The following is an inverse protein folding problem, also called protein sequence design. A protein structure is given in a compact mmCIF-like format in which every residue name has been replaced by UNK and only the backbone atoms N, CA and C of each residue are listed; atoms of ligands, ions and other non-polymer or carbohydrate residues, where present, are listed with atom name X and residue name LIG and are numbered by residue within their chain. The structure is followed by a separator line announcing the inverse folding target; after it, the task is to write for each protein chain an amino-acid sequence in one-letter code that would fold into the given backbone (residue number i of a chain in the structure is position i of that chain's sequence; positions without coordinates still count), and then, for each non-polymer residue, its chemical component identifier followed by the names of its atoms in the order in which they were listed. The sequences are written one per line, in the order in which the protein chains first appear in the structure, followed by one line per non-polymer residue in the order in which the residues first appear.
data_IF_616339752888
#
_entry.id   IF_616339752888
#
_cell.length_a   1.000
_cell.length_b   1.000
_cell.length_c   1.000
_cell.angle_alpha   90.00
_cell.angle_beta   90.00
_cell.angle_gamma   90.00
#
_symmetry.space_group_name_H-M   'P 1'
#
loop_
_entity.id
_entity.type
_entity.pdbx_description
1 polymer ?
#
# COMPACT_ATOMS: atom_id res chain seq x y z
N UNK A 1 -23.98 12.51 16.84
CA UNK A 1 -25.09 12.38 15.64
C UNK A 1 -24.76 12.19 14.46
N UNK A 2 -24.67 11.53 13.69
CA UNK A 2 -24.54 10.93 12.34
C UNK A 2 -24.88 12.18 11.69
N UNK A 3 -26.30 12.34 11.57
CA UNK A 3 -27.23 12.72 10.76
C UNK A 3 -26.90 14.89 10.98
N UNK A 4 -26.44 15.15 12.06
CA UNK A 4 -25.47 16.50 11.99
C UNK A 4 -24.27 16.77 10.98
N UNK A 5 -23.96 16.00 10.43
CA UNK A 5 -23.22 15.60 9.37
C UNK A 5 -24.02 15.84 8.16
N UNK A 6 -23.99 17.25 7.24
CA UNK A 6 -24.35 17.52 6.23
C UNK A 6 -24.02 16.86 4.50
N UNK A 7 -23.98 15.74 5.08
CA UNK A 7 -23.61 14.18 4.02
C UNK A 7 -24.83 14.21 2.79
N UNK A 8 -23.98 14.26 1.78
CA UNK A 8 -24.73 14.22 0.20
C UNK A 8 -24.19 13.33 -0.28
N UNK A 9 -25.26 12.68 -1.18
CA UNK A 9 -24.62 11.31 -2.08
C UNK A 9 -24.91 11.39 -3.22
N UNK A 10 -24.15 11.19 -4.22
CA UNK A 10 -24.65 11.40 -6.06
C UNK A 10 -24.27 10.17 -6.76
N UNK A 11 -25.52 9.30 -7.48
CA UNK A 11 -25.61 8.42 -7.94
C UNK A 11 -24.82 8.93 -9.59
N UNK A 12 -23.91 7.28 -10.02
CA UNK A 12 -22.82 7.62 -10.96
C UNK A 12 -22.81 6.60 -11.69
N UNK A 13 -24.42 5.50 -11.41
CA UNK A 13 -24.40 4.20 -12.24
C UNK A 13 -25.54 3.35 -11.72
N UNK A 14 -26.15 3.12 -12.62
CA UNK A 14 -27.37 2.05 -12.13
C UNK A 14 -26.79 0.18 -12.64
N UNK A 15 -27.28 -0.58 -11.71
CA UNK A 15 -27.27 -1.83 -12.03
C UNK A 15 -28.44 -2.46 -11.79
N UNK A 16 -28.61 -3.42 -12.97
CA UNK A 16 -30.11 -4.50 -13.05
C UNK A 16 -30.51 -4.77 -14.28
N UNK A 17 -31.15 -6.31 -13.56
CA UNK A 17 -31.43 -6.57 -14.82
C UNK A 17 -32.89 -5.79 -15.83
N UNK A 18 -32.83 -6.04 -16.80
CA UNK A 18 -33.72 -4.96 -17.76
C UNK A 18 -33.53 -3.75 -18.02
N UNK A 19 -32.63 -3.00 -17.90
CA UNK A 19 -32.12 -1.59 -17.90
C UNK A 19 -32.99 -0.73 -18.64
N UNK A 20 -33.52 0.58 -18.37
CA UNK A 20 -34.42 0.93 -19.44
C UNK A 20 -34.00 1.33 -21.07
N UNK A 21 -32.60 1.35 -20.72
CA UNK A 21 -32.02 1.75 -21.93
C UNK A 21 -30.61 0.76 -22.32
N UNK A 22 -30.01 0.84 -23.17
CA UNK A 22 -28.88 0.53 -23.57
C UNK A 22 -28.16 1.81 -23.25
N UNK A 23 -28.13 2.91 -23.22
CA UNK A 23 -27.58 4.41 -22.92
C UNK A 23 -27.22 4.47 -21.35
N UNK A 24 -25.96 4.69 -21.06
CA UNK A 24 -25.30 4.89 -19.58
C UNK A 24 -26.00 6.18 -19.33
N UNK A 25 -25.53 7.10 -20.03
CA UNK A 25 -26.67 8.71 -19.99
C UNK A 25 -27.99 8.52 -19.90
N UNK A 26 -28.71 7.94 -20.56
CA UNK A 26 -29.92 7.96 -20.69
C UNK A 26 -30.61 7.12 -19.31
N UNK A 27 -29.92 6.06 -18.76
CA UNK A 27 -30.49 5.77 -17.88
C UNK A 27 -30.04 6.26 -16.84
N UNK A 28 -28.82 7.32 -16.60
CA UNK A 28 -29.13 8.17 -15.74
C UNK A 28 -29.71 9.43 -15.29
N UNK A 29 -30.46 10.09 -16.41
CA UNK A 29 -31.38 10.96 -16.68
C UNK A 29 -32.49 10.54 -16.09
N UNK A 30 -33.07 9.20 -16.65
CA UNK A 30 -34.16 8.45 -15.91
C UNK A 30 -33.96 8.40 -14.37
N UNK A 31 -32.69 7.87 -13.75
CA UNK A 31 -32.75 7.65 -12.19
C UNK A 31 -32.49 9.51 -11.81
N UNK A 32 -32.07 10.40 -12.54
CA UNK A 32 -32.90 11.69 -12.05
C UNK A 32 -34.14 11.93 -11.79
N UNK A 33 -34.70 11.44 -12.71
CA UNK A 33 -36.68 11.65 -13.08
C UNK A 33 -36.87 10.99 -11.56
N UNK A 34 -36.20 10.04 -11.80
CA UNK A 34 -36.82 9.25 -10.44
C UNK A 34 -36.36 9.39 -8.84
N UNK A 35 -35.82 10.94 -8.74
CA UNK A 35 -35.33 11.45 -7.78
C UNK A 35 -34.56 11.30 -7.13
N UNK A 36 -33.48 10.36 -7.68
CA UNK A 36 -32.06 9.93 -7.59
C UNK A 36 -31.08 11.01 -7.58
N UNK A 37 -29.89 12.13 -6.57
CA UNK A 37 -29.44 12.73 -6.85
C UNK A 37 -28.00 12.47 -7.87
N UNK A 38 -28.23 12.81 -9.23
CA UNK A 38 -27.78 12.28 -10.16
C UNK A 38 -26.90 14.04 -10.90
N UNK A 39 -25.23 14.42 -10.43
CA UNK A 39 -24.66 15.33 -10.92
C UNK A 39 -25.34 16.15 -12.15
N UNK A 40 -25.43 16.87 -12.13
CA UNK A 40 -25.66 17.86 -13.21
C UNK A 40 -24.89 18.06 -14.14
N UNK A 41 -23.36 18.04 -14.15
CA UNK A 41 -22.44 17.52 -15.24
C UNK A 41 -22.59 16.93 -15.58
N UNK A 42 -22.75 16.18 -15.83
CA UNK A 42 -22.67 15.01 -16.54
C UNK A 42 -23.16 15.49 -18.15
N UNK A 43 -22.26 14.97 -19.16
CA UNK A 43 -22.48 15.38 -20.95
C UNK A 43 -22.66 14.23 -21.34
N UNK A 44 -23.37 14.14 -22.64
CA UNK A 44 -22.97 12.72 -23.75
C UNK A 44 -22.13 13.39 -24.51
N UNK A 45 -20.84 12.77 -25.11
CA UNK A 45 -20.17 13.45 -25.94
C UNK A 45 -20.05 12.29 -27.03
N UNK A 46 -20.07 12.56 -27.93
CA UNK A 46 -20.17 12.22 -29.73
C UNK A 46 -19.23 12.09 -30.46
N UNK A 47 -17.98 13.01 -29.96
CA UNK A 47 -16.58 13.14 -30.60
C UNK A 47 -15.79 13.44 -29.44
N UNK A 48 -14.37 13.02 -29.82
CA UNK A 48 -12.75 12.99 -29.10
C UNK A 48 -13.17 14.32 -28.88
N UNK A 49 -13.28 15.47 -30.04
CA UNK A 49 -12.89 16.65 -29.54
C UNK A 49 -14.66 17.43 -28.42
N UNK A 50 -15.37 16.73 -28.52
CA UNK A 50 -16.02 17.40 -27.49
C UNK A 50 -15.98 16.67 -26.09
N UNK A 51 -15.20 15.40 -25.92
CA UNK A 51 -14.44 15.02 -24.95
C UNK A 51 -13.37 15.75 -24.49
N UNK A 52 -12.70 16.83 -25.30
CA UNK A 52 -11.62 17.48 -25.01
C UNK A 52 -11.95 18.82 -24.78
N UNK A 53 -12.82 19.30 -24.80
CA UNK A 53 -13.70 20.71 -24.83
C UNK A 53 -14.42 20.80 -23.50
N UNK A 54 -14.87 18.97 -22.93
CA UNK A 54 -15.75 19.04 -21.57
C UNK A 54 -14.33 19.11 -20.50
N UNK A 55 -13.54 18.27 -20.87
CA UNK A 55 -12.00 18.32 -20.26
C UNK A 55 -11.64 19.55 -19.89
N UNK A 56 -11.09 20.29 -20.81
CA UNK A 56 -10.72 22.09 -20.85
C UNK A 56 -11.50 22.55 -20.07
N UNK A 57 -13.21 22.85 -20.18
CA UNK A 57 -13.49 23.47 -19.14
C UNK A 57 -13.70 23.04 -17.48
N UNK A 58 -13.64 21.53 -17.29
CA UNK A 58 -13.60 20.95 -16.05
C UNK A 58 -12.79 21.12 -15.11
N UNK A 59 -11.27 21.86 -16.42
CA UNK A 59 -10.11 22.10 -15.80
C UNK A 59 -10.53 23.27 -14.76
N UNK A 60 -10.95 24.22 -14.90
CA UNK A 60 -11.51 25.24 -14.45
C UNK A 60 -12.35 25.75 -13.82
N UNK A 61 -13.64 25.07 -14.35
CA UNK A 61 -15.01 25.40 -13.30
C UNK A 61 -15.05 24.62 -12.37
N UNK A 62 -14.77 23.44 -12.40
CA UNK A 62 -14.64 22.68 -11.52
C UNK A 62 -14.21 22.98 -9.56
N UNK A 63 -13.70 24.15 -9.59
CA UNK A 63 -13.23 24.45 -8.48
C UNK A 63 -14.29 25.60 -7.79
N UNK A 64 -15.38 25.48 -8.50
CA UNK A 64 -16.86 26.02 -7.77
C UNK A 64 -17.93 25.44 -7.37
N UNK A 65 -17.59 24.57 -7.79
CA UNK A 65 -18.58 23.23 -7.40
C UNK A 65 -18.54 22.82 -5.64
N UNK A 66 -19.86 22.67 -5.47
CA UNK A 66 -19.82 22.16 -3.82
C UNK A 66 -18.83 21.07 -3.04
N UNK A 67 -18.30 20.09 -3.87
CA UNK A 67 -17.54 18.90 -3.89
C UNK A 67 -16.63 19.14 -4.32
N UNK A 68 -15.28 18.95 -3.56
CA UNK A 68 -13.53 18.79 -4.25
C UNK A 68 -13.57 17.61 -5.28
N UNK A 69 -13.42 17.85 -6.12
CA UNK A 69 -13.16 16.52 -7.61
C UNK A 69 -11.88 17.02 -8.40
N UNK A 70 -11.48 15.66 -8.41
CA UNK A 70 -9.50 15.26 -8.70
C UNK A 70 -9.83 14.92 -10.64
N UNK A 71 -10.82 15.12 -10.90
CA UNK A 71 -11.13 14.57 -12.22
C UNK A 71 -12.33 14.39 -12.81
N UNK A 72 -12.29 13.74 -13.68
CA UNK A 72 -13.58 13.65 -14.44
C UNK A 72 -13.49 11.84 -15.40
N UNK A 73 -14.59 10.82 -15.03
CA UNK A 73 -14.48 9.67 -15.85
C UNK A 73 -15.16 9.82 -16.62
N UNK A 74 -14.60 9.25 -17.82
CA UNK A 74 -15.02 8.98 -19.28
C UNK A 74 -15.76 7.56 -19.30
N UNK A 75 -16.58 7.04 -20.19
CA UNK A 75 -16.92 5.81 -20.27
C UNK A 75 -17.74 5.96 -21.13
N UNK A 76 -17.93 4.66 -21.60
CA UNK A 76 -18.61 4.38 -23.30
C UNK A 76 -19.86 4.11 -22.71
N UNK A 77 -20.53 5.00 -23.35
CA UNK A 77 -22.16 5.40 -23.20
C UNK A 77 -22.90 3.91 -23.66
N UNK A 78 -22.90 3.15 -24.64
CA UNK A 78 -23.17 1.73 -24.53
C UNK A 78 -23.24 0.51 -23.48
N UNK A 79 -23.86 0.32 -22.76
CA UNK A 79 -24.17 -1.22 -21.91
C UNK A 79 -23.38 -2.28 -22.79
N UNK A 80 -24.15 -2.53 -23.93
CA UNK A 80 -23.53 -3.80 -24.91
C UNK A 80 -22.21 -3.41 -25.01
N UNK A 81 -21.85 -2.37 -25.25
CA UNK A 81 -20.37 -2.03 -25.70
C UNK A 81 -19.95 -2.78 -24.68
N UNK A 82 -20.04 -2.02 -23.10
CA UNK A 82 -19.37 -1.90 -21.95
C UNK A 82 -19.33 -3.61 -21.20
N UNK A 83 -20.29 -4.52 -21.85
CA UNK A 83 -20.57 -5.95 -21.53
C UNK A 83 -19.23 -6.70 -22.07
N UNK A 84 -19.42 -6.26 -23.69
CA UNK A 84 -18.56 -7.13 -24.53
C UNK A 84 -16.87 -6.43 -24.04
N UNK A 85 -16.64 -5.03 -23.66
CA UNK A 85 -15.26 -4.63 -22.67
C UNK A 85 -14.68 -5.57 -21.82
N UNK A 86 -15.37 -5.54 -20.57
CA UNK A 86 -15.51 -6.52 -19.74
C UNK A 86 -14.83 -5.76 -18.72
N UNK A 87 -13.69 -6.54 -17.77
CA UNK A 87 -12.91 -5.93 -16.88
C UNK A 87 -11.72 -6.37 -17.00
N UNK A 88 -10.55 -6.02 -16.04
CA UNK A 88 -9.48 -6.58 -15.71
C UNK A 88 -9.63 -7.20 -13.91
N UNK A 89 -8.62 -7.82 -13.64
CA UNK A 89 -8.76 -8.28 -12.00
C UNK A 89 -8.98 -7.04 -11.07
N UNK A 90 -8.87 -5.75 -11.28
CA UNK A 90 -9.27 -4.81 -10.37
C UNK A 90 -9.94 -3.49 -11.46
N UNK A 91 -10.42 -3.36 -12.78
CA UNK A 91 -10.53 -2.57 -13.07
C UNK A 91 -11.35 -2.25 -14.41
N UNK A 92 -12.84 -1.91 -14.91
CA UNK A 92 -13.62 -1.86 -16.13
C UNK A 92 -12.41 -1.75 -17.35
N UNK A 93 -12.53 -2.16 -18.31
CA UNK A 93 -11.56 -1.74 -19.68
C UNK A 93 -13.04 -0.56 -20.58
N UNK A 94 -13.50 -0.37 -20.44
CA UNK A 94 -14.82 0.43 -20.72
C UNK A 94 -14.74 2.16 -20.29
N UNK A 95 -14.23 2.23 -18.99
CA UNK A 95 -14.17 3.52 -18.30
C UNK A 95 -12.49 3.61 -17.80
N UNK A 96 -12.13 5.25 -17.65
CA UNK A 96 -10.96 5.48 -17.70
C UNK A 96 -11.44 7.06 -16.34
N UNK A 97 -10.49 7.23 -15.68
CA UNK A 97 -10.44 8.40 -14.75
C UNK A 97 -9.48 9.37 -15.56
N UNK A 98 -9.85 10.35 -16.10
CA UNK A 98 -8.62 11.61 -16.71
C UNK A 98 -8.67 12.40 -15.41
N UNK A 99 -7.39 12.53 -14.62
CA UNK A 99 -6.90 13.31 -13.94
C UNK A 99 -6.98 14.68 -13.92
N UNK A 100 -7.02 15.72 -13.56
CA UNK A 100 -6.28 17.03 -13.84
C UNK A 100 -5.50 17.28 -13.46
N UNK A 101 -4.29 17.54 -13.69
CA UNK A 101 -2.84 18.43 -13.57
C UNK A 101 -3.05 18.63 -12.20
N UNK A 102 -2.18 18.21 -11.42
CA UNK A 102 -2.02 18.16 -9.31
C UNK A 102 -1.57 19.86 -9.39
N UNK A 103 -2.16 19.85 -8.60
CA UNK A 103 -1.80 21.36 -7.98
C UNK A 103 -0.19 21.36 -7.63
N UNK A 104 0.53 22.16 -8.14
CA UNK A 104 1.78 22.29 -7.30
C UNK A 104 1.66 22.91 -6.96
N UNK A 105 2.94 22.74 -5.58
CA UNK A 105 2.97 24.05 -5.00
C UNK A 105 5.15 24.58 -5.07
N UNK A 106 5.06 25.35 -4.39
CA UNK A 106 6.20 25.70 -4.30
C UNK A 106 6.87 25.93 -2.70
N UNK A 107 7.53 25.15 -2.20
CA UNK A 107 7.51 25.22 -0.72
C UNK A 107 9.30 25.29 -0.71
N UNK A 108 10.28 25.14 0.61
CA UNK A 108 10.99 25.37 0.78
C UNK A 108 11.66 23.81 1.53
N UNK A 109 12.59 23.06 0.74
CA UNK A 109 13.15 21.80 1.88
C UNK A 109 14.39 22.47 2.91
N UNK A 110 13.66 21.78 3.83
CA UNK A 110 14.37 21.76 4.94
C UNK A 110 15.61 20.81 5.09
N UNK A 111 15.00 19.82 5.01
CA UNK A 111 16.06 18.52 5.44
C UNK A 111 15.94 16.99 4.45
N UNK A 112 16.25 16.12 4.05
CA UNK A 112 16.32 14.91 3.88
C UNK A 112 16.69 13.95 4.92
N UNK A 113 15.73 12.97 5.28
CA UNK A 113 15.49 11.99 6.10
C UNK A 113 15.43 10.81 5.66
N UNK A 114 16.04 9.41 5.72
CA UNK A 114 15.63 8.04 4.75
C UNK A 114 15.33 6.85 6.16
N UNK A 115 14.20 6.58 5.45
CA UNK A 115 13.15 5.48 6.36
C UNK A 115 13.84 4.47 5.93
N UNK A 116 14.08 3.69 6.22
CA UNK A 116 14.42 2.20 6.30
C UNK A 116 12.86 1.19 5.81
N UNK A 117 12.49 0.26 4.87
CA UNK A 117 11.22 -0.25 4.91
C UNK A 117 11.78 -1.64 5.17
N UNK A 118 10.39 -2.19 5.94
CA UNK A 118 10.10 -4.06 6.16
C UNK A 118 11.45 -4.36 5.47
N UNK A 119 11.43 -4.39 4.16
CA UNK A 119 12.29 -5.25 3.06
C UNK A 119 13.88 -4.89 2.85
N UNK A 120 14.27 -3.91 3.86
CA UNK A 120 15.40 -2.68 4.02
C UNK A 120 15.35 -1.69 2.79
N UNK A 121 14.46 -1.78 1.85
CA UNK A 121 14.60 -0.73 1.38
C UNK A 121 14.66 0.63 2.07
N UNK A 122 15.39 1.48 1.79
CA UNK A 122 15.65 2.67 1.97
C UNK A 122 15.40 3.98 1.39
N UNK A 123 14.61 4.38 1.71
CA UNK A 123 13.69 5.59 0.84
C UNK A 123 13.55 6.96 1.08
N UNK A 124 14.14 7.95 0.47
CA UNK A 124 14.49 9.64 0.91
C UNK A 124 13.34 10.16 1.22
N UNK A 125 13.45 10.99 1.57
CA UNK A 125 11.86 11.50 2.38
C UNK A 125 12.44 13.03 2.41
N UNK A 126 11.79 13.89 1.74
CA UNK A 126 11.99 15.49 2.23
C UNK A 126 11.05 15.96 3.01
N UNK A 127 11.57 16.62 3.87
CA UNK A 127 10.78 16.90 5.18
C UNK A 127 10.99 19.14 4.51
N UNK A 128 9.53 19.08 4.67
CA UNK A 128 9.32 20.45 3.94
C UNK A 128 8.84 21.66 4.53
N UNK A 129 8.81 22.48 4.28
CA UNK A 129 8.68 24.02 4.99
C UNK A 129 6.94 23.85 4.84
N UNK A 130 5.92 23.63 5.81
CA UNK A 130 4.97 23.56 5.32
C UNK A 130 3.89 24.11 4.50
N UNK A 131 3.45 23.38 3.80
CA UNK A 131 2.74 24.32 2.10
C UNK A 131 1.18 23.66 2.13
N UNK A 132 0.25 24.27 1.74
CA UNK A 132 -0.71 24.13 1.24
C UNK A 132 -1.09 23.63 -0.03
N UNK A 133 -1.43 22.26 -0.05
CA UNK A 133 -1.74 21.50 -1.23
C UNK A 133 -3.11 20.65 -1.62
N UNK A 134 -3.66 20.99 -2.59
CA UNK A 134 -4.89 20.03 -2.65
C UNK A 134 -5.65 20.15 -1.36
N UNK A 135 -5.90 21.53 -0.61
CA UNK A 135 -7.12 21.63 1.02
C UNK A 135 -5.72 21.04 1.97
N UNK A 136 -4.89 20.52 1.73
CA UNK A 136 -3.93 19.86 3.09
C UNK A 136 -2.81 20.71 3.30
N UNK A 137 -2.36 20.19 4.36
CA UNK A 137 -0.75 20.83 4.37
C UNK A 137 0.04 19.45 4.30
N UNK A 138 1.01 19.94 3.41
CA UNK A 138 1.98 18.78 3.24
C UNK A 138 3.35 19.31 3.79
N UNK A 139 3.77 18.58 4.89
CA UNK A 139 5.03 18.68 4.83
C UNK A 139 6.46 17.62 4.80
N UNK A 140 5.97 16.66 4.21
CA UNK A 140 6.76 15.35 3.61
C UNK A 140 6.74 14.88 2.42
N UNK A 141 7.28 15.03 1.72
CA UNK A 141 7.37 14.81 0.28
C UNK A 141 8.29 13.35 -0.34
N UNK A 142 8.01 11.98 -0.72
CA UNK A 142 8.95 11.27 -1.59
C UNK A 142 10.18 12.07 -2.60
N UNK A 143 11.20 11.41 -2.61
CA UNK A 143 12.41 11.31 -3.54
C UNK A 143 12.77 10.47 -4.50
N UNK A 144 11.68 9.54 -3.87
CA UNK A 144 11.41 8.22 -4.70
C UNK A 144 13.18 7.76 -4.63
N UNK A 145 14.13 7.92 -4.47
CA UNK A 145 15.35 6.95 -4.84
C UNK A 145 16.60 8.32 -5.15
N UNK A 146 17.86 7.53 -4.72
CA UNK A 146 18.98 8.22 -4.93
C UNK A 146 19.19 8.54 -6.49
N UNK A 147 18.64 8.41 -7.58
CA UNK A 147 19.20 8.95 -8.99
C UNK A 147 17.88 10.06 -9.17
N UNK A 148 16.67 9.88 -8.68
CA UNK A 148 15.77 10.81 -8.73
C UNK A 148 16.73 12.01 -7.49
N UNK A 149 17.30 11.70 -7.10
CA UNK A 149 17.84 13.04 -5.99
C UNK A 149 19.26 13.97 -6.91
N UNK A 150 19.40 12.73 -7.94
CA UNK A 150 20.92 13.51 -8.32
C UNK A 150 20.62 13.99 -9.57
N UNK A 151 19.41 13.51 -10.23
CA UNK A 151 18.97 14.28 -11.20
C UNK A 151 18.48 15.77 -10.84
N UNK A 152 17.32 15.69 -9.60
CA UNK A 152 16.84 17.04 -9.76
C UNK A 152 17.94 17.99 -9.49
N UNK A 153 19.22 17.99 -8.50
CA UNK A 153 20.39 18.22 -8.53
C UNK A 153 20.28 19.42 -7.13
N UNK A 154 19.50 18.40 -6.00
CA UNK A 154 19.18 19.10 -5.01
C UNK A 154 19.59 19.42 -3.73
N UNK A 155 19.70 20.48 -3.14
CA UNK A 155 20.61 21.05 -2.15
C UNK A 155 19.73 21.43 -0.84
N UNK A 156 19.91 21.64 0.07
CA UNK A 156 19.55 22.14 1.70
C UNK A 156 18.47 23.19 1.42
N UNK A 157 17.87 23.40 1.63
CA UNK A 157 17.26 24.75 1.32
C UNK A 157 16.73 25.31 0.19
N UNK A 158 17.02 24.27 -0.93
CA UNK A 158 16.13 24.56 -2.17
C UNK A 158 14.66 24.75 -1.92
N UNK A 159 14.13 25.70 -3.07
CA UNK A 159 12.71 25.94 -3.42
C UNK A 159 12.43 24.69 -4.25
N UNK A 160 11.35 24.03 -3.92
CA UNK A 160 11.10 22.67 -4.82
C UNK A 160 9.28 23.10 -4.90
N UNK A 161 9.42 22.18 -6.11
CA UNK A 161 8.01 22.43 -6.78
C UNK A 161 7.11 20.66 -6.05
N UNK A 162 6.40 20.95 -5.11
CA UNK A 162 5.48 19.77 -4.79
C UNK A 162 4.21 19.42 -5.59
N UNK A 163 4.35 18.24 -5.67
CA UNK A 163 2.94 17.79 -6.64
C UNK A 163 2.14 16.61 -5.73
N UNK A 164 0.85 16.51 -5.67
CA UNK A 164 0.56 15.14 -4.77
C UNK A 164 0.23 13.78 -6.46
N UNK A 165 1.06 12.69 -6.62
CA UNK A 165 0.12 11.56 -7.58
C UNK A 165 -0.75 11.43 -7.21
N UNK A 166 -2.08 11.40 -7.64
CA UNK A 166 -3.40 10.87 -7.41
C UNK A 166 -4.23 11.60 -6.53
N UNK A 167 -3.89 12.30 -6.16
CA UNK A 167 -4.11 13.57 -4.74
C UNK A 167 -3.63 12.90 -3.70
N UNK A 168 -2.53 11.93 -3.35
CA UNK A 168 -2.55 10.98 -2.11
C UNK A 168 -1.25 11.18 -1.66
N UNK A 169 -0.34 11.02 -2.50
CA UNK A 169 1.46 10.43 -2.21
C UNK A 169 2.10 12.51 -2.58
N UNK A 170 2.66 13.02 -1.95
CA UNK A 170 3.08 13.99 -2.09
C UNK A 170 4.64 13.66 -2.55
N UNK A 171 5.04 13.98 -4.02
CA UNK A 171 6.80 14.05 -4.55
C UNK A 171 7.01 15.45 -5.04
N UNK A 172 8.60 15.56 -5.18
CA UNK A 172 9.09 16.38 -5.57
C UNK A 172 9.39 16.37 -6.92
N UNK A 173 8.53 17.20 -7.81
CA UNK A 173 8.74 17.10 -9.57
C UNK A 173 9.96 18.31 -10.09
N UNK A 174 9.92 19.34 -9.61
CA UNK A 174 11.42 19.87 -9.44
C UNK A 174 11.99 20.67 -8.73
N UNK A 175 13.11 21.89 -8.86
CA UNK A 175 13.74 22.57 -8.26
C UNK A 175 13.56 23.83 -9.11
N UNK A 176 13.00 24.85 -8.15
CA UNK A 176 13.29 25.96 -8.85
C UNK A 176 15.00 27.09 -8.72
N UNK A 177 15.52 26.53 -10.04
CA UNK A 177 16.81 27.08 -9.75
C UNK A 177 17.24 28.35 -9.94
N UNK A 178 16.72 29.53 -10.29
CA UNK A 178 16.66 30.73 -9.99
C UNK A 178 16.26 31.53 -9.24
N UNK A 179 15.82 30.62 -8.19
CA UNK A 179 15.46 31.15 -6.97
C UNK A 179 16.46 31.07 -5.83
N UNK A 180 17.93 30.42 -6.23
CA UNK A 180 18.92 29.51 -5.73
C UNK A 180 19.59 30.71 -4.69
N UNK A 181 19.15 31.11 -3.59
CA UNK A 181 20.17 32.12 -3.28
C UNK A 181 20.55 31.46 -1.81
N UNK A 182 21.91 31.41 -1.56
CA UNK A 182 22.49 30.91 -0.14
C UNK A 182 22.02 29.62 -0.01
N UNK A 183 22.08 28.58 -1.17
CA UNK A 183 21.80 27.03 -0.45
C UNK A 183 22.65 26.61 0.11
N UNK A 184 22.28 25.86 1.13
CA UNK A 184 23.09 25.10 1.87
C UNK A 184 23.65 23.40 0.98
N UNK A 185 24.23 22.59 1.72
CA UNK A 185 24.79 21.37 1.18
C UNK A 185 24.11 20.63 0.26
N UNK A 186 24.63 20.07 -0.95
CA UNK A 186 24.21 19.23 -1.70
C UNK A 186 23.75 18.01 -1.10
N UNK A 187 22.22 17.48 -1.33
CA UNK A 187 22.25 16.32 -0.96
C UNK A 187 22.50 15.19 -1.52
N UNK A 188 23.29 14.18 -0.78
CA UNK A 188 23.75 13.05 -0.80
C UNK A 188 22.75 11.66 -0.16
N UNK A 189 23.05 10.74 -0.71
CA UNK A 189 22.52 9.69 -0.37
C UNK A 189 23.34 8.87 0.70
N UNK A 190 22.47 8.87 2.19
CA UNK A 190 23.78 8.13 3.23
C UNK A 190 23.77 6.75 2.47
N UNK A 191 25.29 6.31 2.82
CA UNK A 191 26.16 5.30 3.07
C UNK A 191 25.84 3.85 3.28
N UNK A 192 25.28 4.47 5.06
CA UNK A 192 24.75 3.32 6.39
C UNK A 192 23.64 3.91 6.41
N UNK A 193 22.86 2.59 6.66
CA UNK A 193 21.93 2.46 7.80
C UNK A 193 21.48 3.49 8.41
N UNK A 194 20.35 4.40 8.59
CA UNK A 194 19.73 5.25 9.44
C UNK A 194 19.50 4.82 11.01
N UNK A 195 18.86 3.40 11.01
CA UNK A 195 18.51 2.96 12.19
C UNK A 195 19.64 1.80 12.72
N UNK A 196 20.38 0.97 12.05
CA UNK A 196 21.65 0.20 12.62
C UNK A 196 23.00 0.09 12.03
N UNK A 197 23.10 0.97 11.76
CA UNK A 197 24.65 1.70 11.30
C UNK A 197 25.23 0.60 10.19
N UNK A 198 24.38 -0.43 9.63
CA UNK A 198 25.22 -1.35 8.56
C UNK A 198 25.37 -0.71 7.35
N UNK A 199 26.41 -0.88 6.65
CA UNK A 199 26.48 -0.12 5.03
C UNK A 199 25.59 -0.73 4.23
N UNK A 200 25.15 0.07 3.22
CA UNK A 200 24.02 -0.14 2.24
C UNK A 200 24.65 -0.65 1.44
N UNK A 201 23.80 -1.37 0.62
CA UNK A 201 23.99 -2.17 -0.69
C UNK A 201 22.67 -1.54 -2.08
N UNK A 202 23.39 -1.63 -2.93
CA UNK A 202 22.65 -1.18 -4.44
C UNK A 202 22.75 -2.14 -4.99
N UNK A 203 21.92 -3.33 -5.70
CA UNK A 203 22.07 -3.91 -6.72
C UNK A 203 22.23 -3.50 -7.70
N UNK A 204 23.04 -3.95 -8.80
CA UNK A 204 23.63 -3.44 -10.12
C UNK A 204 22.28 -2.96 -11.12
N UNK A 205 20.89 -3.73 -11.01
CA UNK A 205 19.95 -3.93 -12.08
C UNK A 205 18.85 -3.23 -10.70
N UNK A 206 19.25 -2.17 -9.45
CA UNK A 206 18.08 -1.76 -8.83
C UNK A 206 18.28 -0.35 -8.61
N UNK A 207 17.45 0.60 -8.68
CA UNK A 207 17.78 2.01 -8.58
C UNK A 207 17.69 2.26 -6.71
N UNK A 208 17.23 1.17 -5.88
CA UNK A 208 17.11 1.01 -4.41
C UNK A 208 18.06 0.80 -4.05
N UNK A 209 18.53 1.30 -2.72
CA UNK A 209 19.42 1.09 -1.84
C UNK A 209 19.26 0.28 -0.36
N UNK A 210 19.18 -0.55 -0.15
CA UNK A 210 19.04 -2.12 0.99
C UNK A 210 20.24 -1.77 2.25
N UNK A 211 19.17 -2.14 3.45
CA UNK A 211 19.93 -2.37 4.82
C UNK A 211 19.99 -4.00 4.49
N UNK A 212 21.00 -4.46 4.52
CA UNK A 212 21.12 -6.26 4.23
C UNK A 212 21.14 -6.24 5.63
N UNK A 213 21.29 -5.86 6.82
CA UNK A 213 21.06 -6.25 8.16
C UNK A 213 19.50 -6.77 8.18
N UNK A 214 19.08 -8.16 7.79
CA UNK A 214 17.76 -8.73 7.90
C UNK A 214 17.01 -8.72 9.39
N UNK A 215 17.88 -9.19 9.81
CA UNK A 215 17.91 -10.17 11.24
C UNK A 215 18.08 -8.92 12.66
N UNK A 216 18.70 -8.02 12.53
CA UNK A 216 18.70 -7.18 13.95
C UNK A 216 18.33 -5.57 13.05
N UNK A 217 18.24 -5.10 12.35
CA UNK A 217 17.67 -4.03 11.92
C UNK A 217 16.45 -3.61 12.53
N UNK A 218 15.60 -2.69 13.35
CA UNK A 218 14.51 -2.04 13.98
C UNK A 218 13.54 -2.19 13.17
N UNK A 219 13.84 -1.47 12.28
CA UNK A 219 12.86 -1.10 11.43
C UNK A 219 12.22 -2.57 10.69
N UNK A 220 13.07 -3.35 10.23
CA UNK A 220 12.87 -4.17 9.18
C UNK A 220 12.36 -5.33 10.32
N UNK A 221 12.26 -5.31 11.17
CA UNK A 221 11.89 -6.45 12.02
C UNK A 221 10.54 -5.60 12.71
N UNK A 222 10.04 -4.30 12.80
CA UNK A 222 8.80 -3.81 13.83
C UNK A 222 7.97 -4.27 11.97
N UNK A 223 8.51 -3.75 10.81
CA UNK A 223 8.29 -3.67 9.45
C UNK A 223 7.72 -4.95 9.12
N UNK A 224 7.91 -6.46 9.63
CA UNK A 224 8.06 -7.70 9.43
C UNK A 224 6.55 -8.34 10.37
N UNK A 225 6.70 -7.70 11.83
CA UNK A 225 5.48 -8.15 13.28
C UNK A 225 4.25 -7.05 12.07
N UNK A 226 4.53 -5.87 11.49
CA UNK A 226 3.26 -5.15 11.29
C UNK A 226 2.77 -5.77 9.66
N UNK A 227 3.46 -6.38 9.04
CA UNK A 227 2.90 -6.78 7.74
C UNK A 227 1.78 -8.71 8.43
N UNK A 228 2.51 -9.43 9.50
CA UNK A 228 2.42 -10.21 9.74
C UNK A 228 0.71 -10.16 10.51
N UNK A 229 0.74 -8.81 11.40
CA UNK A 229 -0.65 -8.71 11.89
C UNK A 229 -2.01 -7.86 10.74
N UNK A 230 -1.50 -7.49 9.57
CA UNK A 230 -2.70 -7.22 8.65
C UNK A 230 -3.71 -8.04 8.83
N UNK A 231 -4.72 -7.03 8.25
CA UNK A 231 -6.08 -7.76 8.09
C UNK A 231 -6.09 -8.87 7.09
N UNK A 232 -5.10 -9.14 5.97
CA UNK A 232 -5.16 -10.04 5.24
C UNK A 232 -3.97 -11.41 5.52
N UNK A 233 -3.03 -10.91 6.03
CA UNK A 233 -2.27 -11.94 6.54
C UNK A 233 -3.18 -12.66 7.90
N UNK A 234 -2.50 -12.33 9.38
CA UNK A 234 -3.14 -13.10 10.64
C UNK A 234 -4.04 -11.94 10.88
N UNK A 235 -4.43 -10.77 10.74
CA UNK A 235 -6.03 -10.14 11.18
C UNK A 235 -5.93 -9.89 12.55
N UNK A 236 -5.03 -9.44 13.04
CA UNK A 236 -4.00 -9.35 14.66
C UNK A 236 -4.50 -7.92 15.18
N UNK A 237 -5.15 -7.35 15.92
CA UNK A 237 -5.69 -5.85 16.13
C UNK A 237 -4.97 -5.12 17.06
N UNK A 238 -3.64 -4.91 16.20
CA UNK A 238 -2.51 -4.21 16.71
C UNK A 238 -1.97 -3.31 15.31
N UNK A 239 -1.54 -2.09 16.08
CA UNK A 239 -1.03 -1.12 15.26
C UNK A 239 0.76 -0.41 15.10
N UNK A 240 1.47 -0.20 13.83
CA UNK A 240 2.67 0.45 14.41
C UNK A 240 3.03 0.64 15.73
N UNK A 241 2.36 1.31 16.58
CA UNK A 241 2.54 2.25 17.77
C UNK A 241 2.70 1.33 18.73
N UNK A 242 2.20 0.03 18.79
CA UNK A 242 2.04 -0.86 19.51
C UNK A 242 3.30 -1.88 19.13
N UNK A 243 3.67 -2.24 18.32
CA UNK A 243 4.96 -2.72 18.10
C UNK A 243 5.71 -2.22 18.49
N UNK A 244 6.21 -0.64 17.58
CA UNK A 244 7.30 -0.30 18.49
C UNK A 244 7.27 -0.30 19.95
N UNK A 245 6.45 -0.21 20.84
CA UNK A 245 6.16 -0.58 22.22
C UNK A 245 6.68 -1.53 22.88
N UNK A 246 6.19 -2.96 22.58
CA UNK A 246 6.37 -4.53 22.79
C UNK A 246 7.74 -4.17 22.68
N UNK A 247 8.38 -3.93 21.04
CA UNK A 247 9.39 -4.11 20.64
C UNK A 247 10.82 -3.48 21.78
N UNK A 248 10.52 -2.23 22.12
CA UNK A 248 11.37 -1.04 22.61
C UNK A 248 11.33 -1.69 24.50
N UNK A 249 10.34 -2.36 24.61
CA UNK A 249 10.46 -2.91 26.22
C UNK A 249 10.93 -4.15 26.18
N UNK A 250 11.01 -4.88 24.67
CA UNK A 250 11.50 -6.43 24.63
C UNK A 250 10.99 -7.43 24.67
N UNK A 251 9.47 -7.15 24.77
CA UNK A 251 8.35 -8.06 24.81
C UNK A 251 8.74 -8.97 23.21
N UNK A 252 8.95 -8.12 22.20
CA UNK A 252 9.00 -9.38 21.26
C UNK A 252 10.13 -8.99 20.48
N UNK A 253 10.24 -9.89 19.50
CA UNK A 253 11.63 -9.76 18.76
C UNK A 253 11.29 -10.31 17.67
N UNK A 254 10.49 -11.02 17.26
CA UNK A 254 9.44 -11.51 15.79
C UNK A 254 7.94 -11.56 16.27
N UNK A 255 7.28 -12.07 15.45
CA UNK A 255 5.76 -12.31 15.49
C UNK A 255 5.36 -13.88 16.34
N UNK A 256 6.79 -14.57 16.40
CA UNK A 256 5.92 -16.14 16.86
C UNK A 256 5.87 -15.23 18.50
N UNK A 257 6.63 -14.38 18.77
CA UNK A 257 6.43 -13.56 20.34
C UNK A 257 4.67 -13.12 20.71
N UNK A 258 4.54 -12.48 19.72
CA UNK A 258 3.11 -12.40 20.27
C UNK A 258 1.93 -13.81 21.01
N UNK A 259 2.38 -14.58 20.05
CA UNK A 259 1.99 -15.92 21.05
C UNK A 259 2.43 -16.60 22.21
N UNK A 260 3.25 -15.86 22.75
CA UNK A 260 4.06 -16.19 24.41
C UNK A 260 3.40 -14.86 25.38
N UNK A 261 3.17 -13.72 24.46
CA UNK A 261 2.77 -12.63 25.73
C UNK A 261 1.48 -13.09 26.51
N UNK A 262 1.40 -12.67 27.92
CA UNK A 262 0.48 -12.52 28.71
C UNK A 262 -0.20 -11.36 29.03
N UNK A 263 -0.78 -11.35 29.81
CA UNK A 263 -2.06 -10.37 30.07
C UNK A 263 -1.01 -9.25 30.75
N UNK A 264 -0.46 -9.48 31.42
CA UNK A 264 0.46 -9.18 32.92
C UNK A 264 1.37 -8.11 31.83
N UNK A 265 1.89 -9.04 30.89
CA UNK A 265 2.98 -8.02 29.94
C UNK A 265 2.36 -7.06 29.32
N UNK A 266 1.17 -6.57 28.97
CA UNK A 266 0.22 -5.36 28.16
C UNK A 266 -0.04 -4.76 29.58
N UNK A 267 -0.50 -4.84 30.49
CA UNK A 267 -1.39 -3.88 31.52
C UNK A 267 -0.06 -3.27 32.33
N UNK A 268 1.31 -3.72 32.36
CA UNK A 268 2.44 -2.81 32.90
C UNK A 268 2.72 -1.85 31.72
N UNK A 269 2.11 -2.16 30.75
CA UNK A 269 2.52 -1.09 29.54
C UNK A 269 1.95 0.66 29.82
N UNK A 270 2.32 1.97 29.90
CA UNK A 270 2.11 2.64 29.94
C UNK A 270 0.49 3.21 28.70
N UNK A 271 -0.67 3.72 29.51
CA UNK A 271 -2.51 3.83 28.51
C UNK A 271 -2.46 2.62 27.96
N UNK A 272 -2.20 1.52 28.58
CA UNK A 272 -2.86 0.24 28.59
C UNK A 272 -3.89 -0.31 29.55
N UNK A 273 -5.52 -0.14 29.20
CA UNK A 273 -6.18 -0.88 29.63
C UNK A 273 -6.76 -2.45 29.75
N UNK A 274 -7.45 -2.91 31.01
CA UNK A 274 -7.50 -4.34 30.39
C UNK A 274 -8.32 -4.60 29.35
N UNK A 275 -9.07 -3.90 29.30
CA UNK A 275 -10.19 -4.21 27.78
C UNK A 275 -9.64 -4.52 26.67
N UNK A 276 -8.11 -3.34 26.86
CA UNK A 276 -7.38 -3.26 25.38
C UNK A 276 -6.47 -4.60 25.20
N UNK A 277 -5.87 -4.94 26.54
CA UNK A 277 -4.92 -6.39 26.76
C UNK A 277 -5.86 -7.61 26.34
N UNK A 278 -6.91 -7.50 26.57
CA UNK A 278 -8.20 -8.72 26.16
C UNK A 278 -8.51 -8.58 25.01
N UNK A 279 -8.76 -7.71 24.22
CA UNK A 279 -9.02 -7.63 22.91
C UNK A 279 -7.91 -8.03 22.10
N UNK A 280 -6.35 -7.50 22.31
CA UNK A 280 -5.44 -7.76 21.90
C UNK A 280 -5.11 -9.39 21.88
N UNK A 281 -4.74 -9.85 23.51
CA UNK A 281 -4.80 -11.39 23.44
C UNK A 281 -6.06 -12.32 22.93
N UNK A 282 -7.23 -12.03 22.79
CA UNK A 282 -8.21 -12.39 22.16
C UNK A 282 -8.62 -12.69 20.47
N UNK A 283 -7.45 -11.29 20.01
CA UNK A 283 -7.23 -11.41 18.51
C UNK A 283 -6.46 -12.31 17.73
N UNK A 284 -5.02 -12.54 18.82
CA UNK A 284 -4.09 -13.33 19.10
C UNK A 284 -4.69 -14.88 18.71
N UNK A 285 -5.09 -15.25 19.85
CA UNK A 285 -5.72 -16.31 20.07
C UNK A 285 -6.54 -16.77 18.57
N UNK A 286 -7.21 -16.09 18.46
CA UNK A 286 -8.30 -15.95 17.02
C UNK A 286 -7.51 -16.10 15.91
N UNK A 287 -6.27 -15.37 15.54
CA UNK A 287 -5.35 -15.46 14.21
C UNK A 287 -4.97 -16.93 14.17
N UNK A 288 -4.42 -17.70 14.83
CA UNK A 288 -4.63 -19.39 14.78
C UNK A 288 -5.66 -19.99 14.33
N UNK A 289 -6.22 -19.92 13.95
CA UNK A 289 -7.68 -20.00 13.03
C UNK A 289 -7.35 -19.33 11.32
N UNK A 290 -6.61 -18.47 11.26
CA UNK A 290 -6.34 -18.05 9.87
C UNK A 290 -6.00 -19.40 8.50
N UNK A 291 -6.17 -19.16 7.56
CA UNK A 291 -6.19 -20.74 6.61
C UNK A 291 -4.58 -20.35 6.17
N UNK A 292 -3.81 -21.56 6.19
CA UNK A 292 -2.87 -21.76 5.50
C UNK A 292 -1.96 -21.10 4.00
N UNK A 293 -2.99 -20.55 3.66
CA UNK A 293 -2.38 -19.63 2.36
C UNK A 293 -2.22 -18.01 2.75
N UNK A 294 -2.98 -17.49 3.98
CA UNK A 294 -2.64 -16.37 4.94
C UNK A 294 -1.45 -16.46 5.92
N UNK A 295 -1.25 -17.61 6.10
CA UNK A 295 0.01 -17.60 7.26
C UNK A 295 0.97 -17.42 6.43
N UNK A 296 1.09 -18.20 5.11
CA UNK A 296 2.34 -18.33 4.06
C UNK A 296 2.04 -17.06 4.14
N UNK A 297 1.22 -16.11 3.24
CA UNK A 297 1.61 -14.41 2.97
C UNK A 297 1.71 -13.91 4.44
N UNK A 298 1.69 -14.15 5.44
CA UNK A 298 2.14 -13.56 6.37
C UNK A 298 3.92 -13.91 7.00
N UNK A 299 4.30 -15.10 6.88
CA UNK A 299 5.98 -15.19 6.71
C UNK A 299 6.71 -14.20 6.38
N UNK A 300 6.06 -13.55 4.96
CA UNK A 300 6.89 -12.40 4.35
C UNK A 300 7.68 -12.48 4.06
N UNK A 301 7.66 -13.53 2.68
CA UNK A 301 8.75 -13.93 2.12
C UNK A 301 8.86 -13.10 0.99
N UNK A 302 9.80 -12.74 0.48
CA UNK A 302 10.66 -11.99 -0.72
C UNK A 302 9.99 -12.12 -2.00
N UNK A 303 9.15 -11.24 -2.69
CA UNK A 303 8.53 -11.59 -3.92
C UNK A 303 6.94 -12.62 -3.33
N UNK A 304 6.61 -12.91 -2.73
CA UNK A 304 5.36 -13.87 -2.27
C UNK A 304 4.40 -13.13 -1.64
N UNK A 305 3.77 -12.35 -2.42
CA UNK A 305 2.20 -11.90 -2.27
C UNK A 305 1.09 -12.71 -2.28
N UNK A 306 0.00 -11.86 -1.44
CA UNK A 306 -1.28 -12.61 -1.23
C UNK A 306 -1.40 -13.92 -2.51
N UNK A 307 -1.86 -13.32 -3.94
CA UNK A 307 -2.03 -14.27 -4.75
C UNK A 307 -1.14 -15.51 -4.73
N UNK A 308 0.80 -14.85 -4.71
CA UNK A 308 1.26 -16.22 -5.00
C UNK A 308 1.77 -16.76 -3.55
N UNK A 309 1.51 -16.44 -2.33
CA UNK A 309 1.47 -17.40 -1.83
C UNK A 309 0.37 -18.27 -1.44
N UNK A 310 -1.32 -18.08 -2.33
CA UNK A 310 -2.65 -18.89 -2.36
C UNK A 310 -1.93 -19.83 -3.10
N UNK A 311 -0.87 -19.54 -4.41
CA UNK A 311 -0.98 -20.88 -5.47
C UNK A 311 0.12 -21.91 -5.07
N UNK A 312 1.09 -21.34 -3.82
CA UNK A 312 1.88 -21.73 -3.59
C UNK A 312 1.48 -23.04 -2.52
N UNK A 313 0.00 -22.30 -1.66
CA UNK A 313 -0.23 -23.13 -0.94
C UNK A 313 -1.28 -24.07 -1.38
N UNK A 314 -1.84 -24.00 -2.79
CA UNK A 314 -2.43 -25.18 -3.26
C UNK A 314 -1.62 -25.86 -4.32
N UNK A 315 -0.12 -25.72 -4.60
CA UNK A 315 0.61 -26.35 -4.96
C UNK A 315 1.50 -27.34 -4.26
N UNK A 316 1.34 -26.63 -2.69
CA UNK A 316 2.30 -27.41 -1.63
C UNK A 316 1.37 -27.31 -0.51
N UNK A 317 -0.09 -28.10 -0.42
CA UNK A 317 -0.35 -28.55 0.81
C UNK A 317 0.07 -28.62 2.25
N UNK A 318 1.21 -28.63 2.46
CA UNK A 318 2.07 -28.51 3.42
C UNK A 318 2.78 -28.02 3.60
N UNK A 319 4.03 -26.98 4.69
CA UNK A 319 4.61 -26.25 4.79
C UNK A 319 5.99 -27.01 4.37
N UNK A 320 5.73 -28.07 4.95
CA UNK A 320 7.32 -29.32 5.12
C UNK A 320 7.59 -29.15 3.78
N UNK A 321 6.23 -30.06 2.67
CA UNK A 321 6.17 -30.01 1.44
C UNK A 321 6.73 -29.06 0.58
N UNK A 322 6.29 -27.77 0.85
CA UNK A 322 6.96 -26.39 -0.06
C UNK A 322 8.69 -26.58 0.80
N UNK A 323 8.83 -26.58 2.43
CA UNK A 323 10.23 -25.69 2.61
C UNK A 323 11.63 -27.41 1.23
N UNK A 324 10.32 -28.21 1.79
CA UNK A 324 11.78 -29.08 0.34
C UNK A 324 11.44 -29.13 -0.62
N UNK A 325 10.56 -28.62 -1.29
CA UNK A 325 10.55 -28.07 -2.64
C UNK A 325 12.05 -27.68 -2.83
N UNK A 326 11.82 -28.59 -4.46
CA UNK A 326 13.28 -27.68 -4.77
C UNK A 326 12.71 -26.43 -6.13
N UNK A 327 14.01 -25.88 -6.51
CA UNK A 327 13.73 -24.85 -7.21
C UNK A 327 12.96 -24.81 -8.32
N UNK A 328 13.33 -26.08 -9.13
CA UNK A 328 12.68 -26.59 -10.49
C UNK A 328 11.39 -26.87 -10.08
N UNK A 329 11.05 -27.61 -9.04
CA UNK A 329 9.53 -27.72 -8.77
C UNK A 329 8.22 -26.64 -8.09
N UNK A 330 9.35 -25.10 -7.93
CA UNK A 330 8.30 -24.53 -7.73
C UNK A 330 8.41 -23.88 -8.72
N UNK A 331 9.17 -23.75 -9.81
CA UNK A 331 9.27 -22.66 -11.11
C UNK A 331 7.68 -23.82 -12.08
N UNK A 332 7.21 -25.17 -11.19
CA UNK A 332 5.91 -25.32 -12.17
C UNK A 332 4.61 -24.44 -11.92
N UNK A 333 4.92 -24.06 -10.75
CA UNK A 333 3.64 -23.60 -9.97
C UNK A 333 3.47 -22.37 -11.36
N UNK A 334 1.96 -22.02 -11.57
CA UNK A 334 2.11 -21.39 -12.68
C UNK A 334 2.40 -19.62 -11.60
N UNK A 335 2.52 -18.82 -12.51
CA UNK A 335 3.44 -17.36 -12.19
C UNK A 335 4.50 -17.35 -10.92
N UNK A 336 4.78 -18.78 -10.89
CA UNK A 336 6.01 -18.84 -9.96
C UNK A 336 7.76 -18.89 -10.99
N UNK A 337 8.01 -17.78 -11.41
CA UNK A 337 9.56 -17.68 -12.00
C UNK A 337 10.71 -17.97 -10.66
N UNK A 338 11.89 -17.64 -11.74
CA UNK A 338 12.99 -18.25 -10.75
C UNK A 338 13.65 -17.59 -9.72
N UNK A 339 13.31 -16.31 -9.47
CA UNK A 339 13.30 -15.05 -8.51
C UNK A 339 12.27 -15.27 -7.49
N UNK A 340 11.38 -15.94 -7.71
CA UNK A 340 10.02 -16.31 -6.57
C UNK A 340 10.85 -17.55 -5.90
N UNK A 341 10.72 -18.58 -6.72
CA UNK A 341 11.67 -19.72 -6.23
C UNK A 341 12.88 -19.61 -5.40
N UNK A 342 13.66 -19.54 -5.89
CA UNK A 342 14.68 -19.34 -5.09
C UNK A 342 14.57 -17.99 -3.81
N UNK A 343 13.78 -17.33 -3.52
CA UNK A 343 13.51 -16.35 -2.21
C UNK A 343 12.78 -17.65 -1.40
N UNK A 344 11.87 -18.94 -1.67
CA UNK A 344 11.35 -19.47 -1.01
C UNK A 344 12.15 -20.11 -0.58
N UNK A 345 13.07 -20.37 -1.67
CA UNK A 345 14.15 -21.75 -1.18
C UNK A 345 15.08 -20.84 -0.05
N UNK A 346 16.01 -19.78 -0.44
CA UNK A 346 16.66 -19.08 0.82
C UNK A 346 15.77 -18.82 2.22
N UNK A 347 14.43 -18.84 2.14
CA UNK A 347 13.76 -18.38 3.59
C UNK A 347 13.33 -19.85 3.95
N UNK A 348 13.44 -21.02 3.45
CA UNK A 348 13.50 -22.09 4.51
C UNK A 348 14.95 -22.61 4.57
N UNK A 349 16.31 -22.52 4.23
CA UNK A 349 17.16 -22.95 3.95
C UNK A 349 18.20 -22.15 5.41
N UNK A 350 17.34 -20.77 5.23
CA UNK A 350 17.83 -19.79 6.89
C UNK A 350 17.55 -20.51 8.04
N UNK A 351 18.51 -20.67 8.95
CA UNK A 351 17.88 -21.35 10.31
C UNK A 351 16.91 -20.47 11.35
N UNK A 352 17.47 -19.49 11.16
CA UNK A 352 16.08 -18.49 11.72
C UNK A 352 14.77 -18.32 11.13
N UNK A 353 14.65 -18.60 9.65
CA UNK A 353 13.63 -18.49 9.25
C UNK A 353 13.24 -20.03 9.47
N UNK A 354 13.54 -21.09 9.94
CA UNK A 354 13.48 -22.26 9.96
C UNK A 354 12.30 -22.79 11.28
N UNK A 355 13.24 -21.73 12.63
CA UNK A 355 12.94 -21.63 13.84
C UNK A 355 11.45 -21.01 13.76
N UNK A 356 11.45 -19.66 13.25
CA UNK A 356 10.52 -19.00 13.19
C UNK A 356 9.04 -19.55 12.67
N UNK A 357 9.05 -20.36 11.97
CA UNK A 357 8.05 -21.12 11.39
C UNK A 357 7.93 -22.50 12.35
N UNK A 358 8.62 -22.73 12.76
CA UNK A 358 8.69 -24.00 14.32
C UNK A 358 8.06 -23.55 15.06
N UNK A 359 8.81 -21.70 15.71
CA UNK A 359 7.94 -21.72 16.68
C UNK A 359 6.24 -21.31 16.63
N UNK A 360 6.01 -20.83 15.26
CA UNK A 360 4.46 -20.55 14.44
C UNK A 360 3.79 -21.64 15.07
N UNK A 361 4.30 -22.84 14.57
CA UNK A 361 3.72 -24.76 14.16
C UNK A 361 3.30 -24.79 15.49
N UNK A 362 4.32 -24.25 17.10
CA UNK A 362 4.14 -24.96 18.49
C UNK A 362 3.18 -24.07 18.74
N UNK A 363 2.71 -22.66 18.32
CA UNK A 363 1.43 -22.33 18.92
C UNK A 363 0.37 -22.49 18.44
N UNK A 364 0.53 -23.48 17.57
CA UNK A 364 -1.02 -23.99 16.76
C UNK A 364 -1.81 -23.46 15.20
N UNK A 365 -0.74 -22.18 14.72
CA UNK A 365 -1.07 -21.90 13.74
C UNK A 365 -1.18 -22.89 12.60
N UNK A 366 -1.93 -22.77 11.69
CA UNK A 366 -2.57 -23.42 10.51
C UNK A 366 -1.58 -23.55 9.29
N UNK A 367 -0.41 -24.64 9.13
CA UNK A 367 0.60 -24.57 8.42
C UNK A 367 0.10 -26.08 6.88
N UNK A 368 -0.85 -26.28 6.87
CA UNK A 368 -1.72 -27.28 6.32
C UNK A 368 -2.82 -26.49 5.48
N UNK A 369 -3.27 -26.91 4.04
CA UNK A 369 -4.45 -26.74 4.00
C UNK A 369 -5.69 -27.71 4.27
N UNK A 370 -6.94 -27.16 4.49
CA UNK A 370 -7.87 -27.35 5.49
C UNK A 370 -8.66 -28.98 4.38
N UNK A 371 -8.83 -29.84 5.17
CA UNK A 371 -9.46 -30.93 3.91
C UNK A 371 -10.76 -30.53 2.99
N UNK A 372 -11.65 -29.54 3.75
CA UNK A 372 -12.59 -28.33 2.82
C UNK A 372 -11.85 -28.06 1.51
N UNK A 373 -10.73 -26.99 2.08
CA UNK A 373 -10.04 -26.59 0.60
C UNK A 373 -9.43 -27.56 -0.49
N UNK A 374 -8.82 -28.96 0.75
CA UNK A 374 -8.54 -29.87 -0.55
C UNK A 374 -9.46 -30.57 -1.46
N UNK A 375 -11.42 -30.66 -1.26
CA UNK A 375 -11.71 -31.31 -1.51
C UNK A 375 -12.88 -30.56 -2.63
N UNK A 376 -12.31 -29.10 -2.76
CA UNK A 376 -12.70 -27.70 -4.01
C UNK A 376 -12.55 -27.41 -5.01
#
# INVERSE_FOLDING_TARGET
VVAARKLESSVYYLMGEGLPSDSHFENMELARKWGLNVSATMKKCCSLEEVFEFLKYWDVARKSLSVATDGVVLKVDSLSQQRNLGSTSKFPRWAIAYKFNAEKALTRLESVTYQVGRTGAVTPVANLEPVLLSGTTVKRASLYNEDAILALDLHIGDRVYVEKGGEIIPKITGVDKEARFLIGDKVRFVTRCPDCGTPLVRNEDEAVHYCPNNENCPPQIKGRIEHFVTRKAMNITMGPETIGLLYDKGLIRDAADLYALQFEDLVSLERWAETSANNLLASIEKSKAVPYERVLFALGIRFVGETVAQKLALAFHDIDLLAAATVEQLTLVEEIGDRIARSVKDFFENPGCADFVNRLRAHGLQFQLSEEALAA
#
